data_IF_960296768946
#
_entry.id   IF_960296768946
#
_cell.length_a   1.000
_cell.length_b   1.000
_cell.length_c   1.000
_cell.angle_alpha   90.00
_cell.angle_beta   90.00
_cell.angle_gamma   90.00
#
_symmetry.space_group_name_H-M   'P 1'
#
loop_
_entity.id
_entity.type
_entity.pdbx_description
1 polymer ?
#
# COMPACT_ATOMS: atom_id res chain seq x y z
N UNK A 1 15.83 -20.30 16.28
CA UNK A 1 15.32 -18.70 16.54
C UNK A 1 14.34 -18.40 16.30
N UNK A 2 13.28 -18.08 17.48
CA UNK A 2 12.29 -17.17 17.61
C UNK A 2 12.44 -15.76 17.23
N UNK A 3 12.56 -15.27 16.10
CA UNK A 3 12.41 -13.64 16.07
C UNK A 3 11.14 -13.05 16.06
N UNK A 4 10.84 -12.56 16.98
CA UNK A 4 9.81 -12.00 18.08
C UNK A 4 9.97 -10.39 17.12
N UNK A 5 9.36 -9.88 16.07
CA UNK A 5 9.30 -8.77 15.46
C UNK A 5 8.32 -7.76 16.64
N UNK A 6 8.57 -7.68 17.53
CA UNK A 6 7.87 -6.56 18.64
C UNK A 6 6.75 -5.81 17.16
N UNK A 7 5.44 -5.51 18.01
CA UNK A 7 4.26 -4.70 17.08
C UNK A 7 4.87 -3.38 17.83
N UNK A 8 5.68 -2.98 18.45
CA UNK A 8 6.30 -1.47 19.04
C UNK A 8 6.75 -0.72 17.45
N UNK A 9 7.61 -1.84 16.45
CA UNK A 9 8.19 -0.96 15.20
C UNK A 9 6.97 -0.28 14.17
N UNK A 10 5.72 -0.60 14.05
CA UNK A 10 4.56 -0.02 13.09
C UNK A 10 4.12 0.67 14.22
N UNK A 11 4.21 1.39 15.61
CA UNK A 11 3.46 2.44 15.99
C UNK A 11 4.55 3.79 15.96
N UNK A 12 5.95 3.74 16.05
CA UNK A 12 6.35 4.47 15.75
C UNK A 12 6.78 5.69 14.79
N UNK A 13 6.35 4.75 13.33
CA UNK A 13 6.10 5.49 11.91
C UNK A 13 4.84 6.11 11.64
N UNK A 14 3.60 5.42 12.26
CA UNK A 14 2.47 6.08 12.52
C UNK A 14 2.05 7.25 13.41
N UNK A 15 2.86 7.11 14.52
CA UNK A 15 2.67 8.21 15.51
C UNK A 15 3.37 9.39 14.80
N UNK A 16 4.97 9.22 14.71
CA UNK A 16 5.23 10.37 13.71
C UNK A 16 4.88 11.04 12.50
N UNK A 17 4.00 10.42 12.05
CA UNK A 17 3.18 10.92 10.56
C UNK A 17 1.77 11.52 11.44
N UNK A 18 1.47 11.25 12.24
CA UNK A 18 0.31 11.86 13.38
C UNK A 18 0.70 12.96 13.67
N UNK A 19 2.26 12.79 14.61
CA UNK A 19 2.87 14.30 14.44
C UNK A 19 2.75 15.17 13.61
N UNK A 20 3.35 14.60 12.56
CA UNK A 20 3.35 15.19 11.46
C UNK A 20 2.29 16.14 11.06
N UNK A 21 1.07 15.53 11.29
CA UNK A 21 -0.03 15.88 10.47
C UNK A 21 -0.90 15.27 9.47
N UNK A 22 0.03 13.79 9.20
CA UNK A 22 -0.47 13.60 7.65
C UNK A 22 -1.60 12.80 8.31
N UNK A 23 -2.49 12.18 7.69
CA UNK A 23 -3.63 10.64 7.48
C UNK A 23 -2.85 9.69 6.90
N UNK A 24 -2.78 8.92 7.94
CA UNK A 24 -2.52 6.99 7.79
C UNK A 24 -3.48 6.63 7.31
N UNK A 25 -3.46 6.03 5.97
CA UNK A 25 -4.47 4.94 4.93
C UNK A 25 -3.74 3.77 5.56
N UNK A 26 -4.93 3.24 6.44
CA UNK A 26 -4.44 2.00 6.71
C UNK A 26 -5.06 1.18 5.75
N UNK A 27 -4.31 -0.20 5.83
CA UNK A 27 -4.96 -1.94 4.99
C UNK A 27 -6.59 -2.43 5.03
N UNK A 28 -7.30 -2.57 4.23
CA UNK A 28 -8.13 -3.15 4.58
C UNK A 28 -8.10 -4.66 3.90
N UNK A 29 -9.30 -5.44 3.79
CA UNK A 29 -9.24 -6.34 3.32
C UNK A 29 -9.76 -6.23 1.96
N UNK A 30 -10.28 -4.87 1.56
CA UNK A 30 -11.36 -4.60 0.08
C UNK A 30 -10.16 -3.50 -0.40
N UNK A 31 -8.88 -3.00 0.15
CA UNK A 31 -8.08 -1.82 -0.25
C UNK A 31 -6.79 -2.71 -0.86
N UNK A 32 -6.17 -1.79 -1.94
CA UNK A 32 -5.08 -1.97 -2.24
C UNK A 32 -4.14 -0.65 -2.64
N UNK A 33 -2.95 -0.81 -1.43
CA UNK A 33 -2.37 0.44 -1.21
C UNK A 33 -1.11 0.13 -2.31
N UNK A 34 -0.65 1.60 -2.86
CA UNK A 34 0.24 0.66 -3.71
C UNK A 34 0.90 2.31 -3.64
N UNK A 35 2.90 1.79 -3.69
CA UNK A 35 3.64 3.23 -3.60
C UNK A 35 4.78 2.90 -5.08
N UNK A 36 3.97 4.41 -5.96
CA UNK A 36 4.52 3.76 -7.51
C UNK A 36 5.71 4.68 -7.70
N UNK A 37 6.82 3.92 -7.60
CA UNK A 37 8.33 4.85 -7.72
C UNK A 37 8.48 4.56 -9.21
N UNK A 38 8.01 6.55 -9.67
CA UNK A 38 8.46 6.92 -10.74
C UNK A 38 7.61 6.75 -12.03
N UNK A 39 7.71 7.21 -13.15
CA UNK A 39 7.10 6.77 -14.22
C UNK A 39 6.97 5.72 -15.09
N UNK A 40 7.72 4.98 -14.76
CA UNK A 40 7.87 3.34 -15.32
C UNK A 40 6.79 2.66 -14.36
N UNK A 41 6.64 2.94 -13.18
CA UNK A 41 5.67 2.19 -12.04
C UNK A 41 4.10 3.20 -12.54
N UNK A 42 4.11 3.90 -13.03
CA UNK A 42 2.63 4.51 -12.66
C UNK A 42 2.42 4.16 -14.11
N UNK A 43 3.25 3.98 -15.33
CA UNK A 43 2.85 2.96 -16.79
C UNK A 43 1.75 1.95 -16.48
N UNK A 44 3.10 1.24 -15.51
CA UNK A 44 2.86 -0.39 -15.63
C UNK A 44 1.22 -0.75 -14.79
N UNK A 45 1.28 0.58 -13.84
CA UNK A 45 -0.28 0.64 -12.86
C UNK A 45 -1.48 0.60 -14.20
N UNK A 46 -1.38 2.07 -14.41
CA UNK A 46 -2.24 2.23 -15.88
C UNK A 46 -2.65 0.81 -16.87
N UNK A 47 -1.38 0.29 -17.13
CA UNK A 47 -1.93 -0.71 -18.16
C UNK A 47 -2.55 -1.38 -17.48
N UNK A 48 -2.05 -1.72 -16.47
CA UNK A 48 -2.98 -3.40 -15.39
C UNK A 48 -4.12 -3.28 -14.57
N UNK A 49 -4.50 -1.93 -13.92
CA UNK A 49 -5.36 -1.59 -13.54
C UNK A 49 -6.72 -1.79 -14.42
N UNK A 50 -6.70 -1.77 -15.22
CA UNK A 50 -7.94 -1.82 -16.60
C UNK A 50 -8.18 -3.42 -16.51
N UNK A 51 -7.14 -3.95 -16.49
CA UNK A 51 -7.75 -5.82 -16.06
C UNK A 51 -7.89 -6.22 -15.43
N UNK A 52 -7.42 -5.35 -13.78
CA UNK A 52 -8.08 -6.06 -12.88
C UNK A 52 -8.91 -5.58 -12.75
N UNK A 53 -9.51 -4.33 -12.94
CA UNK A 53 -10.80 -3.94 -12.89
C UNK A 53 -12.41 -4.77 -13.69
N UNK A 54 -11.97 -5.68 -14.47
CA UNK A 54 -12.73 -6.46 -15.26
C UNK A 54 -12.92 -7.43 -14.51
N UNK A 55 -11.97 -7.90 -13.71
CA UNK A 55 -11.65 -9.26 -13.04
C UNK A 55 -12.59 -9.20 -11.33
N UNK A 56 -11.74 -8.34 -10.55
CA UNK A 56 -12.24 -7.58 -9.03
C UNK A 56 -12.70 -6.49 -8.87
N UNK A 57 -13.44 -5.69 -10.09
CA UNK A 57 -14.16 -4.89 -9.57
C UNK A 57 -13.03 -3.42 -9.27
N UNK A 58 -11.60 -3.39 -9.54
CA UNK A 58 -10.61 -2.68 -9.08
C UNK A 58 -10.93 -1.13 -9.34
N UNK A 59 -11.17 -0.06 -8.63
CA UNK A 59 -11.66 1.36 -8.83
C UNK A 59 -10.14 1.89 -8.04
N UNK A 60 -9.62 2.96 -8.61
CA UNK A 60 -9.04 3.86 -8.25
C UNK A 60 -10.10 4.38 -7.12
N UNK A 61 -9.56 5.23 -6.15
CA UNK A 61 -10.64 6.20 -5.15
C UNK A 61 -9.94 7.37 -4.96
N UNK A 62 -8.53 6.94 -4.59
CA UNK A 62 -7.49 8.52 -4.43
C UNK A 62 -6.10 8.68 -4.80
N UNK A 63 -5.35 9.25 -5.09
CA UNK A 63 -3.87 9.66 -5.86
C UNK A 63 -3.14 10.86 -4.69
N UNK A 64 -2.02 10.63 -4.82
CA UNK A 64 -1.77 11.92 -4.37
C UNK A 64 -0.05 11.60 -4.63
N UNK A 65 0.79 12.90 -4.72
CA UNK A 65 2.18 12.58 -5.07
C UNK A 65 2.88 11.96 -3.18
N UNK A 66 3.61 11.52 -3.37
CA UNK A 66 4.31 11.26 -2.18
C UNK A 66 5.72 12.01 -1.82
N UNK A 67 6.10 12.30 -0.66
CA UNK A 67 7.29 13.18 -0.10
C UNK A 67 8.26 13.51 -1.17
N UNK A 68 8.71 12.05 -2.04
CA UNK A 68 9.62 12.18 -2.95
C UNK A 68 8.83 12.28 -4.68
N UNK A 69 9.63 13.38 -4.74
CA UNK A 69 9.23 13.89 -6.42
C UNK A 69 9.06 12.93 -7.60
N UNK A 70 7.70 12.65 -8.61
CA UNK A 70 7.56 11.66 -9.36
C UNK A 70 7.44 10.49 -8.62
N UNK A 71 7.06 10.35 -7.32
CA UNK A 71 6.87 8.91 -7.05
C UNK A 71 5.37 8.89 -6.42
N UNK A 72 4.16 8.09 -6.76
CA UNK A 72 2.79 8.64 -6.47
C UNK A 72 2.45 7.16 -5.13
N UNK A 73 1.06 8.34 -4.76
CA UNK A 73 0.52 6.90 -3.29
C UNK A 73 -0.44 6.70 -4.01
N UNK A 74 -1.05 5.48 -4.28
CA UNK A 74 -2.33 5.32 -5.09
C UNK A 74 -3.35 4.53 -4.30
N UNK A 75 -4.64 4.71 -3.98
CA UNK A 75 -5.49 3.71 -3.06
C UNK A 75 -6.46 3.40 -4.70
N UNK A 76 -6.66 1.42 -4.16
CA UNK A 76 -7.62 0.92 -5.53
C UNK A 76 -8.58 0.25 -4.51
N UNK A 77 -9.38 0.42 -4.51
CA UNK A 77 -10.69 -0.14 -3.76
C UNK A 77 -11.41 -1.48 -4.89
N UNK A 78 -11.51 -2.50 -4.13
CA UNK A 78 -11.50 -3.94 -4.51
C UNK A 78 -13.65 -4.45 -4.12
N UNK A 79 -14.42 -4.87 -5.33
CA UNK A 79 -16.02 -5.37 -5.36
C UNK A 79 -15.69 -6.21 -3.47
N UNK A 80 -14.45 -7.23 -3.31
CA UNK A 80 -14.86 -8.10 -2.57
C UNK A 80 -13.47 -8.31 -1.91
N UNK A 81 -13.71 -8.69 -0.64
CA UNK A 81 -12.29 -8.81 -0.37
C UNK A 81 -11.28 -10.12 -0.14
N UNK A 82 -9.87 -9.35 -0.50
CA UNK A 82 -8.59 -10.60 -0.74
C UNK A 82 -7.72 -10.67 0.52
N UNK A 83 -7.54 -12.05 0.46
CA UNK A 83 -6.32 -12.26 1.31
C UNK A 83 -5.24 -11.31 2.31
N UNK A 84 -4.25 -11.39 2.98
CA UNK A 84 -3.26 -10.19 2.94
C UNK A 84 -2.12 -10.76 1.97
N UNK A 85 -1.84 -11.64 1.78
CA UNK A 85 -0.85 -12.45 0.88
C UNK A 85 -1.47 -12.25 -0.61
N UNK A 86 -2.79 -12.28 -1.27
CA UNK A 86 -3.30 -11.55 -1.95
C UNK A 86 -3.01 -10.49 -2.48
N UNK A 87 -3.79 -9.66 -1.00
CA UNK A 87 -3.47 -8.02 -1.90
C UNK A 87 -1.78 -7.59 -1.60
N UNK A 88 -1.05 -8.23 -0.96
CA UNK A 88 0.43 -7.54 -1.34
C UNK A 88 0.74 -8.15 -2.99
N UNK A 89 0.37 -9.69 -3.04
CA UNK A 89 0.98 -10.09 -4.91
C UNK A 89 0.09 -9.25 -5.51
N UNK A 90 -0.91 -8.62 -5.63
CA UNK A 90 -2.24 -7.81 -6.53
C UNK A 90 -1.22 -6.46 -6.20
N UNK A 91 -0.65 -6.07 -5.42
CA UNK A 91 0.10 -4.72 -4.77
C UNK A 91 1.38 -4.98 -6.09
N UNK A 92 2.74 -5.63 -6.12
CA UNK A 92 3.13 -6.56 -6.64
C UNK A 92 3.03 -5.84 -8.07
N UNK A 93 2.00 -6.81 -8.77
CA UNK A 93 1.76 -7.33 -9.67
C UNK A 93 1.50 -5.85 -10.40
N UNK A 94 0.65 -4.72 -9.85
CA UNK A 94 0.39 -3.27 -10.20
C UNK A 94 1.55 -2.40 -10.37
N UNK A 95 2.81 -2.80 -9.68
CA UNK A 95 3.69 -1.98 -9.74
C UNK A 95 4.24 -1.11 -8.73
N UNK A 96 3.43 -1.83 -7.68
CA UNK A 96 4.41 -1.08 -6.01
C UNK A 96 5.66 -1.63 -6.03
N UNK A 97 6.25 -0.28 -5.08
CA UNK A 97 7.44 -0.83 -4.74
C UNK A 97 7.89 -2.48 -4.04
N UNK A 98 8.60 -2.87 -5.23
CA UNK A 98 9.17 -4.61 -4.50
C UNK A 98 9.59 -4.68 -3.42
N UNK A 99 10.70 -4.06 -2.62
CA UNK A 99 11.56 -4.07 -1.68
C UNK A 99 10.18 -4.31 -0.73
N UNK A 100 9.53 -3.03 -0.81
CA UNK A 100 8.09 -2.43 0.07
C UNK A 100 7.13 -4.18 0.31
N UNK A 101 7.12 -4.77 -0.70
CA UNK A 101 5.90 -5.80 -0.78
C UNK A 101 6.73 -6.90 -0.34
N UNK A 102 7.73 -7.39 -0.69
CA UNK A 102 8.37 -7.92 -0.34
C UNK A 102 8.89 -8.59 1.29
N UNK A 103 8.79 -7.10 2.10
CA UNK A 103 9.06 -7.20 3.12
C UNK A 103 7.75 -7.11 4.23
N UNK A 104 6.46 -6.85 3.23
CA UNK A 104 4.63 -7.41 3.65
C UNK A 104 4.70 -8.96 3.51
N UNK A 105 5.09 -9.29 2.52
CA UNK A 105 5.39 -11.01 2.83
C UNK A 105 6.03 -11.51 3.97
N UNK A 106 7.10 -11.47 4.44
CA UNK A 106 8.02 -11.38 5.39
C UNK A 106 7.36 -11.14 6.70
N UNK A 107 6.77 -10.38 6.37
CA UNK A 107 5.93 -10.48 8.03
C UNK A 107 4.63 -11.04 8.54
N UNK A 108 3.56 -10.71 7.01
CA UNK A 108 2.59 -11.60 7.12
C UNK A 108 2.69 -13.21 7.33
N UNK A 109 4.05 -13.77 6.57
CA UNK A 109 4.74 -15.05 6.91
C UNK A 109 4.61 -15.49 8.73
N UNK A 110 5.58 -14.03 8.99
CA UNK A 110 5.18 -14.41 11.15
C UNK A 110 4.30 -14.22 11.92
N UNK A 111 3.08 -14.10 10.88
CA UNK A 111 1.85 -14.18 11.47
C UNK A 111 1.18 -12.50 12.22
N UNK A 112 1.60 -11.55 11.56
CA UNK A 112 1.30 -10.19 11.31
C UNK A 112 0.60 -10.16 10.73
N UNK A 113 -0.80 -9.51 10.89
CA UNK A 113 -1.82 -8.49 10.12
C UNK A 113 -1.23 -7.78 8.73
N UNK A 114 -1.92 -7.76 7.72
CA UNK A 114 -1.50 -7.27 6.34
C UNK A 114 -0.76 -5.92 7.23
N UNK A 115 0.75 -5.40 7.18
CA UNK A 115 1.01 -4.12 7.46
C UNK A 115 1.36 -3.18 6.54
N UNK A 116 1.02 -3.31 5.45
CA UNK A 116 1.10 -1.83 4.60
C UNK A 116 0.07 -0.71 4.87
N UNK A 117 0.54 0.34 5.07
CA UNK A 117 -0.14 1.24 5.10
C UNK A 117 0.36 2.93 4.29
N UNK A 118 -0.12 3.81 3.64
CA UNK A 118 0.45 4.70 3.28
C UNK A 118 0.18 6.10 3.81
N UNK A 119 1.11 7.12 4.05
CA UNK A 119 1.22 8.59 4.43
C UNK A 119 0.59 9.77 3.44
N UNK A 120 -0.57 10.43 4.43
CA UNK A 120 -1.50 11.11 3.14
C UNK A 120 -0.68 12.58 3.75
N UNK A 121 -0.27 13.58 3.33
CA UNK A 121 -0.35 14.91 3.54
C UNK A 121 -1.91 15.17 3.94
N UNK A 122 -1.83 16.28 4.68
CA UNK A 122 -2.97 16.75 5.57
C UNK A 122 -3.30 17.81 3.96
N UNK A 123 -4.29 17.53 3.33
CA UNK A 123 -4.86 18.82 2.52
C UNK A 123 -5.07 20.09 3.32
N UNK A 124 -4.13 21.24 2.44
CA UNK A 124 -4.45 22.90 3.49
C UNK A 124 -5.94 22.84 2.70
N UNK A 125 -7.09 23.22 3.56
CA UNK A 125 -8.21 23.81 3.46
C UNK A 125 -7.90 25.03 2.70
#
# INVERSE_FOLDING_TARGET
>A
MSYSCSPEITNAAIDKAVEDGQVVVGSKPDLLLLDLDGPLAVSIYEARLKRLGNNLGAIEIDRWQSKTPGNMHVVVKLDRPVSALGRIALQACLGSDHTREFLAVLLVMQGLPEPSSLFKPKSEQ
#
